data_IF_589762677879
#
_entry.id   IF_589762677879
#
_cell.length_a   1.000
_cell.length_b   1.000
_cell.length_c   1.000
_cell.angle_alpha   90.00
_cell.angle_beta   90.00
_cell.angle_gamma   90.00
#
_symmetry.space_group_name_H-M   'P 1'
#
loop_
_entity.id
_entity.type
_entity.pdbx_description
1 polymer ?
#
# COMPACT_ATOMS: atom_id res chain seq x y z
N UNK A 1 -1.39 -17.23 22.09
CA UNK A 1 -0.49 -17.37 20.89
C UNK A 1 -0.49 -16.25 19.73
N UNK A 2 0.50 -15.85 19.70
CA UNK A 2 1.03 -14.11 18.99
C UNK A 2 0.63 -14.54 17.76
N UNK A 3 -0.52 -14.13 16.63
CA UNK A 3 -0.46 -14.22 15.59
C UNK A 3 0.45 -14.38 14.91
N UNK A 4 1.07 -15.02 13.57
CA UNK A 4 2.01 -14.78 12.98
C UNK A 4 1.79 -13.67 12.01
N UNK A 5 2.81 -12.60 11.81
CA UNK A 5 2.86 -11.48 11.38
C UNK A 5 3.58 -11.49 9.98
N UNK A 6 3.09 -10.52 9.19
CA UNK A 6 3.74 -10.15 8.06
C UNK A 6 3.53 -8.85 7.26
N UNK A 7 4.83 -7.79 7.20
CA UNK A 7 5.20 -6.79 6.73
C UNK A 7 4.83 -6.26 5.47
N UNK A 8 3.78 -5.34 4.78
CA UNK A 8 3.30 -4.92 4.15
C UNK A 8 4.32 -3.19 3.36
N UNK A 9 5.20 -3.43 2.72
CA UNK A 9 5.41 -1.84 2.32
C UNK A 9 4.70 -1.57 1.00
N UNK A 10 4.10 -0.41 0.80
CA UNK A 10 3.16 -0.19 -0.30
C UNK A 10 3.36 1.70 -0.27
N UNK A 11 3.17 2.20 -1.13
CA UNK A 11 2.21 3.67 -2.02
C UNK A 11 1.31 3.81 -2.56
N UNK A 12 0.27 4.16 -1.91
CA UNK A 12 -0.71 4.46 -3.16
C UNK A 12 -0.54 4.69 -4.46
N UNK A 13 0.34 5.40 -5.07
CA UNK A 13 0.18 5.28 -6.48
C UNK A 13 0.99 4.57 -6.90
N UNK A 14 1.01 3.28 -6.55
CA UNK A 14 1.18 1.65 -6.98
C UNK A 14 0.36 0.92 -7.22
N UNK A 15 -0.03 0.41 -9.01
CA UNK A 15 -1.39 0.01 -9.29
C UNK A 15 -1.38 -1.48 -8.64
N UNK A 16 0.30 -1.60 -8.71
CA UNK A 16 0.50 -3.58 -7.99
C UNK A 16 0.40 -3.53 -6.66
N UNK A 17 0.61 -2.40 -5.69
CA UNK A 17 0.03 -2.04 -4.11
C UNK A 17 -0.82 -2.54 -3.91
N UNK A 18 -1.76 -1.79 -4.91
CA UNK A 18 -3.50 -1.57 -5.06
C UNK A 18 -3.54 -3.40 -5.05
N UNK A 19 -3.08 -3.84 -6.28
CA UNK A 19 -3.49 -5.39 -6.98
C UNK A 19 -3.49 -6.20 -5.25
N UNK A 20 -2.17 -6.27 -5.27
CA UNK A 20 -1.65 -6.72 -3.46
C UNK A 20 -2.42 -6.91 -2.57
N UNK A 21 -3.02 -5.52 -1.82
CA UNK A 21 -3.84 -4.89 -1.06
C UNK A 21 -5.33 -5.26 -1.17
N UNK A 22 -5.89 -5.98 -2.05
CA UNK A 22 -7.20 -6.49 -2.40
C UNK A 22 -6.94 -8.19 -2.07
N UNK A 23 -5.42 -9.09 -1.55
CA UNK A 23 -5.87 -9.79 -1.37
C UNK A 23 -5.10 -10.50 -0.28
N UNK A 24 -4.59 -9.58 0.44
CA UNK A 24 -4.14 -9.14 1.94
C UNK A 24 -5.07 -10.10 3.16
N UNK A 25 -6.81 -9.63 3.18
CA UNK A 25 -7.53 -9.94 3.61
C UNK A 25 -7.56 -11.62 3.46
N UNK A 26 -7.80 -11.79 2.34
CA UNK A 26 -7.71 -13.29 1.99
C UNK A 26 -6.28 -14.46 2.24
N UNK A 27 -5.17 -13.99 2.07
CA UNK A 27 -4.13 -14.54 2.83
C UNK A 27 -4.26 -15.12 3.96
N UNK A 28 -4.92 -13.43 5.29
CA UNK A 28 -4.66 -13.57 6.07
C UNK A 28 -5.72 -14.64 6.68
N UNK A 29 -6.57 -15.05 6.14
CA UNK A 29 -7.86 -16.06 6.30
C UNK A 29 -7.60 -17.24 6.08
N UNK A 30 -6.74 -17.77 5.23
CA UNK A 30 -6.12 -18.63 5.15
C UNK A 30 -4.39 -19.11 5.41
N UNK A 31 -3.98 -17.88 6.29
CA UNK A 31 -2.62 -18.49 6.93
C UNK A 31 -2.49 -18.08 8.61
N UNK A 32 -3.77 -17.37 9.07
CA UNK A 32 -3.48 -17.45 10.19
C UNK A 32 -3.01 -15.57 10.30
N UNK A 33 -2.38 -15.30 9.29
CA UNK A 33 -1.16 -14.45 9.47
C UNK A 33 -1.81 -12.89 9.71
N UNK A 34 -1.33 -11.92 10.42
CA UNK A 34 -1.84 -10.51 9.96
C UNK A 34 -0.96 -10.05 9.24
N UNK A 35 -0.89 -8.95 8.50
CA UNK A 35 -0.42 -7.82 7.73
C UNK A 35 -0.29 -6.26 9.08
N UNK A 36 1.11 -6.39 9.01
CA UNK A 36 1.60 -5.07 9.13
C UNK A 36 2.17 -3.96 8.18
N UNK A 37 0.71 -2.93 7.92
CA UNK A 37 1.29 -2.03 7.41
C UNK A 37 2.07 -0.79 7.06
N UNK A 38 2.95 -0.75 6.60
CA UNK A 38 4.05 0.34 6.19
C UNK A 38 4.04 1.23 5.03
N UNK A 39 3.06 2.55 5.25
CA UNK A 39 2.97 3.50 3.76
C UNK A 39 3.95 4.09 3.72
N UNK A 40 4.63 3.88 2.74
CA UNK A 40 6.11 4.38 2.50
C UNK A 40 5.91 5.27 1.06
N UNK A 41 7.31 6.57 0.68
CA UNK A 41 6.99 7.61 -0.10
C UNK A 41 7.81 6.32 -1.29
N UNK A 42 7.21 6.35 -2.45
CA UNK A 42 7.43 5.58 -3.63
C UNK A 42 8.94 7.04 -4.24
N UNK A 43 8.73 7.72 -4.63
CA UNK A 43 9.10 9.15 -4.73
C UNK A 43 10.60 9.41 -3.68
N UNK A 44 10.58 8.68 -2.69
CA UNK A 44 11.61 9.21 -1.18
C UNK A 44 12.47 8.00 -2.00
N UNK A 45 11.71 6.76 -1.71
CA UNK A 45 12.46 5.47 -2.02
C UNK A 45 13.97 5.45 -3.18
N UNK A 46 12.97 6.34 -4.54
CA UNK A 46 13.33 6.36 -6.05
C UNK A 46 14.55 7.23 -5.70
N UNK A 47 14.67 8.21 -5.34
CA UNK A 47 15.41 9.30 -4.98
C UNK A 47 16.80 8.66 -4.16
N UNK A 48 16.66 7.86 -3.14
CA UNK A 48 17.74 7.28 -2.51
C UNK A 48 18.22 5.91 -3.22
N UNK A 49 17.39 5.34 -4.61
CA UNK A 49 17.99 4.31 -4.72
C UNK A 49 18.80 4.32 -6.22
N UNK A 50 18.27 5.37 -6.97
CA UNK A 50 18.82 6.12 -8.29
C UNK A 50 17.52 5.53 -9.19
N UNK A 51 16.31 4.89 -9.14
CA UNK A 51 15.26 4.43 -10.11
C UNK A 51 15.09 5.54 -10.13
N UNK A 52 14.50 5.42 -11.56
CA UNK A 52 14.01 6.40 -12.32
C UNK A 52 12.72 6.01 -12.47
N UNK A 53 11.94 6.73 -13.36
CA UNK A 53 10.22 6.20 -13.88
C UNK A 53 10.51 5.35 -15.41
N UNK A 54 9.69 4.52 -14.82
CA UNK A 54 9.82 3.83 -16.46
C UNK A 54 9.17 4.56 -17.20
N UNK A 55 10.18 3.91 -19.13
CA UNK A 55 9.86 4.49 -19.78
C UNK A 55 8.38 4.88 -20.20
N UNK A 56 7.99 5.56 -21.29
CA UNK A 56 6.46 4.96 -21.77
C UNK A 56 6.17 3.65 -22.29
N UNK A 57 6.98 2.96 -23.03
CA UNK A 57 6.51 1.36 -23.18
C UNK A 57 6.60 0.46 -22.45
N UNK A 58 7.16 1.03 -20.97
CA UNK A 58 7.52 -0.26 -19.98
C UNK A 58 6.05 0.45 -19.31
N UNK A 59 5.65 1.63 -19.45
CA UNK A 59 4.39 1.80 -18.41
C UNK A 59 3.35 1.52 -19.31
N UNK A 60 3.20 1.56 -20.31
CA UNK A 60 2.10 1.40 -21.26
C UNK A 60 2.26 -0.50 -21.06
N UNK A 61 2.86 -1.31 -20.86
CA UNK A 61 2.97 -3.09 -20.32
C UNK A 61 2.26 -2.62 -19.27
N UNK A 62 2.85 -2.09 -18.30
CA UNK A 62 2.21 -2.02 -16.96
C UNK A 62 0.44 -1.82 -16.81
N UNK A 63 0.25 -0.80 -17.48
CA UNK A 63 -1.40 -0.87 -18.14
C UNK A 63 -1.82 -1.80 -18.22
N UNK A 64 -1.42 -2.97 -19.29
CA UNK A 64 -2.39 -4.02 -20.09
C UNK A 64 -1.55 -5.27 -18.57
N UNK A 65 -0.87 -5.26 -17.89
CA UNK A 65 -0.51 -6.23 -17.33
C UNK A 65 -1.48 -6.22 -15.96
N UNK A 66 -1.79 -4.66 -15.20
CA UNK A 66 -2.11 -4.46 -13.71
C UNK A 66 -3.70 -4.61 -14.44
N UNK A 67 -4.09 -4.55 -15.76
CA UNK A 67 -5.89 -5.27 -16.00
C UNK A 67 -5.86 -6.50 -15.90
N UNK A 68 -4.87 -7.10 -16.23
CA UNK A 68 -5.15 -8.77 -16.49
C UNK A 68 -5.08 -9.59 -14.87
N UNK A 69 -4.47 -8.60 -13.73
CA UNK A 69 -4.15 -8.76 -12.21
C UNK A 69 -5.38 -8.46 -11.79
N UNK A 70 -6.04 -7.33 -12.43
CA UNK A 70 -7.17 -6.91 -12.00
C UNK A 70 -8.34 -7.82 -11.87
N UNK A 71 -8.28 -8.52 -13.35
CA UNK A 71 -9.25 -9.22 -13.74
C UNK A 71 -9.38 -10.54 -13.29
N UNK A 72 -7.93 -10.95 -12.78
CA UNK A 72 -7.53 -12.56 -12.07
C UNK A 72 -8.29 -12.23 -10.96
N UNK A 73 -8.04 -10.92 -10.01
CA UNK A 73 -8.53 -10.89 -8.85
C UNK A 73 -9.77 -10.27 -8.53
N UNK A 74 -10.52 -10.02 -9.81
CA UNK A 74 -12.08 -9.83 -9.73
C UNK A 74 -12.23 -8.10 -9.05
N UNK A 75 -11.13 -7.24 -9.39
CA UNK A 75 -11.36 -6.53 -8.57
C UNK A 75 -11.19 -5.13 -9.73
N UNK A 76 -12.10 -3.77 -9.11
CA UNK A 76 -12.51 -2.58 -10.22
C UNK A 76 -10.76 -2.01 -10.61
N UNK A 77 -10.54 -2.15 -11.80
CA UNK A 77 -9.16 -1.01 -11.95
C UNK A 77 -9.24 -0.20 -13.00
N UNK A 78 -8.51 1.05 -13.10
CA UNK A 78 -8.71 2.00 -14.18
C UNK A 78 -7.57 3.33 -14.17
N UNK A 79 -6.64 3.91 -14.91
CA UNK A 79 -5.91 4.21 -15.16
C UNK A 79 -6.60 5.60 -14.64
N UNK A 80 -6.54 6.67 -13.67
CA UNK A 80 -6.66 7.72 -13.16
C UNK A 80 -6.25 8.76 -13.93
N UNK A 81 -7.37 9.76 -14.26
CA UNK A 81 -6.92 11.11 -15.27
C UNK A 81 -5.93 11.45 -14.88
N UNK A 82 -5.85 11.72 -13.00
CA UNK A 82 -4.41 12.55 -12.43
C UNK A 82 -3.62 11.64 -12.36
N UNK A 83 -2.74 11.15 -13.52
CA UNK A 83 -1.64 10.32 -12.90
C UNK A 83 0.05 11.05 -13.44
N UNK A 84 0.61 10.64 -13.07
CA UNK A 84 1.43 10.69 -11.83
C UNK A 84 0.28 11.73 -10.82
N UNK A 85 0.13 11.51 -9.06
CA UNK A 85 -0.41 12.36 -8.69
C UNK A 85 1.00 12.63 -7.32
N UNK A 86 0.61 13.42 -6.40
CA UNK A 86 1.60 13.50 -5.30
C UNK A 86 0.25 12.77 -4.07
N UNK A 87 1.07 11.47 -3.87
CA UNK A 87 0.31 10.52 -2.54
C UNK A 87 0.68 10.94 -1.25
N UNK A 88 1.16 11.70 -0.81
CA UNK A 88 2.20 12.27 0.46
C UNK A 88 1.20 12.52 1.32
N UNK A 89 -0.20 13.59 1.34
CA UNK A 89 -1.10 13.73 2.13
C UNK A 89 -1.64 12.22 2.23
N UNK A 90 -2.76 11.63 1.08
CA UNK A 90 -3.06 10.23 1.47
C UNK A 90 -2.42 8.93 2.44
N UNK A 91 -1.20 9.06 2.29
CA UNK A 91 -0.34 8.54 3.15
C UNK A 91 0.17 8.75 4.48
N UNK A 92 0.01 9.96 4.75
CA UNK A 92 -0.59 10.45 5.47
C UNK A 92 -1.67 10.51 6.68
N UNK A 93 -2.43 10.69 6.01
CA UNK A 93 -4.02 10.28 6.75
C UNK A 93 -4.26 8.59 7.01
N UNK A 94 -3.58 7.99 6.43
CA UNK A 94 -3.24 6.24 6.49
C UNK A 94 -2.48 6.15 7.98
N UNK A 95 -1.48 7.08 7.94
CA UNK A 95 -0.60 6.68 9.40
C UNK A 95 -1.57 7.41 10.20
N UNK A 96 -2.02 8.57 10.31
CA UNK A 96 -3.39 9.06 11.71
C UNK A 96 -3.59 8.12 11.78
N UNK A 97 -4.72 7.36 10.69
CA UNK A 97 -5.76 6.51 11.07
C UNK A 97 -5.24 5.06 11.68
N UNK A 98 -4.11 4.75 11.44
CA UNK A 98 -3.62 3.46 11.94
C UNK A 98 -3.19 4.02 13.49
N UNK A 99 -2.91 4.90 13.95
CA UNK A 99 -3.18 4.79 15.57
C UNK A 99 -4.03 5.02 15.97
N UNK A 100 -5.59 4.57 15.79
CA UNK A 100 -7.04 4.70 16.09
C UNK A 100 -7.67 3.50 15.24
N UNK A 101 -6.46 1.87 15.29
CA UNK A 101 -6.85 0.88 14.46
C UNK A 101 -7.41 1.22 12.63
N UNK A 102 -7.70 2.59 12.31
CA UNK A 102 -8.03 2.28 10.99
C UNK A 102 -7.13 2.09 9.80
N UNK A 103 -6.14 1.93 10.05
CA UNK A 103 -5.23 2.22 8.66
C UNK A 103 -5.43 1.46 7.51
N UNK A 104 -5.88 0.01 8.13
CA UNK A 104 -6.32 -0.89 6.60
C UNK A 104 -7.48 -0.31 6.23
N UNK A 105 -8.57 0.01 7.03
CA UNK A 105 -9.46 0.80 6.37
C UNK A 105 -9.37 1.94 5.42
N UNK A 106 -8.87 2.74 5.81
CA UNK A 106 -8.36 4.49 5.28
C UNK A 106 -7.64 3.64 4.49
N UNK A 107 -6.47 3.13 4.16
CA UNK A 107 -5.51 2.29 3.15
C UNK A 107 -6.28 1.84 1.86
N UNK A 108 -7.64 0.88 2.25
CA UNK A 108 -8.22 0.28 1.20
C UNK A 108 -9.34 1.11 0.53
N UNK A 109 -9.68 2.00 1.33
CA UNK A 109 -10.83 2.91 0.59
C UNK A 109 -10.35 4.11 -0.03
N UNK A 110 -8.66 4.54 -0.21
CA UNK A 110 -7.87 5.20 -0.83
C UNK A 110 -7.06 4.82 -1.93
N UNK A 111 -7.35 3.39 -1.99
CA UNK A 111 -6.68 2.99 -3.30
C UNK A 111 -7.47 2.25 -4.32
N UNK A 112 -8.79 2.08 -3.37
CA UNK A 112 -9.96 1.87 -4.16
C UNK A 112 -10.44 3.03 -4.94
N UNK A 113 -10.39 4.26 -4.14
CA UNK A 113 -11.20 5.55 -4.90
C UNK A 113 -9.92 5.77 -5.67
N UNK A 114 -8.62 5.77 -5.93
CA UNK A 114 -7.41 6.35 -7.09
C UNK A 114 -7.52 4.88 -7.85
N UNK A 115 -7.35 4.17 -7.62
CA UNK A 115 -7.22 2.95 -9.03
C UNK A 115 -8.84 1.76 -9.58
N UNK A 116 -9.55 1.83 -8.15
CA UNK A 116 -10.68 1.32 -8.61
C UNK A 116 -11.66 2.01 -9.28
N UNK A 117 -11.58 3.41 -9.15
CA UNK A 117 -12.71 4.68 -9.51
C UNK A 117 -12.42 5.88 -10.21
N UNK A 118 -10.62 5.90 -10.18
CA UNK A 118 -10.08 7.17 -11.02
C UNK A 118 -10.10 8.43 -10.35
N UNK A 119 -10.61 8.07 -9.10
CA UNK A 119 -10.63 9.22 -8.49
C UNK A 119 -9.18 10.51 -8.16
N UNK A 120 -8.90 11.84 -8.06
CA UNK A 120 -8.01 12.23 -7.59
C UNK A 120 -7.79 12.67 -6.03
N UNK A 121 -6.92 11.40 -5.29
CA UNK A 121 -6.90 11.44 -3.68
C UNK A 121 -5.79 11.92 -3.89
N UNK A 122 -5.40 13.24 -4.05
CA UNK A 122 -4.37 14.51 -4.22
C UNK A 122 -5.29 15.56 -3.46
N UNK A 123 -6.41 15.58 -3.71
CA UNK A 123 -7.40 16.61 -3.32
C UNK A 123 -7.52 16.43 -1.94
N UNK A 124 -7.59 17.21 -0.95
CA UNK A 124 -7.53 17.46 0.53
C UNK A 124 -9.38 16.82 0.40
N UNK A 125 -10.28 17.56 0.11
CA UNK A 125 -11.45 17.53 -0.06
C UNK A 125 -12.43 15.97 -0.09
N UNK A 126 -11.55 15.35 -1.41
CA UNK A 126 -12.38 13.91 -1.57
C UNK A 126 -11.34 13.14 -0.60
N UNK A 127 -10.33 12.88 -0.15
CA UNK A 127 -9.71 12.35 0.87
C UNK A 127 -10.39 12.26 2.25
N UNK A 128 -10.79 13.66 2.70
CA UNK A 128 -11.91 13.61 3.79
C UNK A 128 -13.52 12.80 3.19
N UNK A 129 -14.08 13.23 2.48
CA UNK A 129 -15.10 12.13 1.89
C UNK A 129 -15.20 10.80 2.16
N UNK A 130 -13.85 10.30 0.86
CA UNK A 130 -13.54 8.75 0.66
C UNK A 130 -13.21 8.34 2.13
N UNK A 131 -12.36 9.13 3.14
CA UNK A 131 -12.51 8.41 4.53
C UNK A 131 -13.65 8.57 5.57
N UNK A 132 -14.74 9.23 5.27
CA UNK A 132 -15.66 9.33 5.93
C UNK A 132 -16.79 8.70 5.07
N UNK A 133 -16.83 8.18 4.26
CA UNK A 133 -17.85 6.90 3.31
C UNK A 133 -17.29 5.81 3.96
N UNK A 134 -15.89 5.19 4.61
CA UNK A 134 -15.33 4.48 4.83
C UNK A 134 -15.59 4.27 6.46
N UNK A 135 -16.42 5.36 6.99
CA UNK A 135 -16.88 5.16 8.38
C UNK A 135 -15.51 5.33 9.43
N UNK A 136 -14.45 6.83 8.92
CA UNK A 136 -13.50 6.96 9.41
C UNK A 136 -13.93 8.78 10.07
N UNK A 137 -13.08 9.49 10.82
CA UNK A 137 -13.14 10.69 10.73
C UNK A 137 -12.26 11.40 9.57
N UNK A 138 -12.59 11.47 8.68
CA UNK A 138 -11.70 12.14 7.17
C UNK A 138 -11.28 13.78 7.50
N UNK A 139 -12.07 14.30 8.37
CA UNK A 139 -11.67 15.67 8.35
C UNK A 139 -10.68 16.25 9.39
N UNK A 140 -10.51 15.33 10.49
CA UNK A 140 -9.61 15.02 11.55
C UNK A 140 -8.80 14.27 11.26
N UNK A 141 -8.53 13.54 10.34
CA UNK A 141 -7.26 12.86 9.89
C UNK A 141 -6.22 13.54 8.72
N UNK A 142 -7.21 14.28 7.80
CA UNK A 142 -6.64 15.26 6.54
C UNK A 142 -6.28 16.51 7.78
N UNK A 143 -6.33 16.88 8.81
CA UNK A 143 -5.75 17.76 9.98
C UNK A 143 -4.36 17.23 10.22
N UNK A 144 -4.78 15.69 10.86
CA UNK A 144 -3.72 15.20 11.61
C UNK A 144 -2.19 14.89 10.45
N UNK A 145 -2.90 14.91 9.40
CA UNK A 145 -1.59 14.68 8.18
C UNK A 145 -0.41 15.81 8.22
N UNK A 146 -1.00 16.86 8.76
CA UNK A 146 0.00 17.98 8.76
C UNK A 146 0.74 18.05 10.29
N UNK A 147 0.52 17.17 11.13
CA UNK A 147 1.09 16.93 12.39
C UNK A 147 2.77 16.91 11.84
N UNK A 148 3.57 17.54 12.74
CA UNK A 148 4.73 16.60 12.73
C UNK A 148 4.75 15.55 12.88
N UNK A 149 4.71 14.68 13.82
CA UNK A 149 5.03 13.31 14.12
C UNK A 149 4.32 12.24 13.45
N UNK A 150 3.23 12.68 12.57
CA UNK A 150 2.58 11.71 11.07
C UNK A 150 3.82 12.18 10.56
N UNK A 151 4.33 13.36 9.93
CA UNK A 151 5.34 13.42 9.12
C UNK A 151 6.48 12.37 9.44
N UNK A 152 6.98 12.27 10.17
CA UNK A 152 7.82 12.05 10.72
C UNK A 152 7.87 10.51 11.49
N UNK A 153 6.55 9.69 11.38
CA UNK A 153 6.57 8.36 11.20
C UNK A 153 6.51 8.09 9.62
N UNK A 154 5.75 8.82 9.09
CA UNK A 154 5.81 8.09 6.93
C UNK A 154 7.51 8.37 6.57
N UNK A 155 8.00 9.16 7.38
CA UNK A 155 9.37 8.87 6.87
C UNK A 155 10.30 7.55 7.57
N UNK A 156 10.14 7.56 8.92
CA UNK A 156 10.73 5.95 9.32
C UNK A 156 10.36 5.23 8.67
N UNK A 157 9.10 5.07 8.57
CA UNK A 157 8.60 3.83 7.36
C UNK A 157 9.51 3.41 6.48
N UNK A 158 9.93 5.00 5.48
CA UNK A 158 10.38 4.90 4.18
C UNK A 158 12.18 4.54 4.54
N UNK A 159 12.56 5.16 5.88
CA UNK A 159 13.65 4.94 6.01
C UNK A 159 13.92 3.17 6.39
N UNK A 160 13.17 2.65 7.01
CA UNK A 160 13.12 1.27 7.39
C UNK A 160 12.86 0.83 5.85
N UNK A 161 12.51 0.99 5.55
CA UNK A 161 12.36 0.18 3.81
C UNK A 161 13.61 0.31 3.07
N UNK A 162 14.49 1.79 3.06
CA UNK A 162 15.44 1.29 2.69
C UNK A 162 16.57 0.99 3.77
N UNK A 163 16.69 0.73 4.65
CA UNK A 163 17.31 0.20 5.36
C UNK A 163 17.23 -1.40 5.46
N UNK A 164 15.69 -1.96 5.57
CA UNK A 164 15.80 -3.34 4.80
C UNK A 164 15.66 -4.11 3.34
N UNK A 165 16.30 -3.04 2.21
CA UNK A 165 16.70 -3.77 1.20
C UNK A 165 15.22 -3.02 0.08
N UNK A 166 14.78 -2.51 0.44
CA UNK A 166 13.20 -2.39 -0.46
C UNK A 166 13.64 -1.44 -1.48
N UNK A 167 13.44 -1.63 -2.45
CA UNK A 167 13.62 -0.96 -3.55
C UNK A 167 12.42 -0.76 -4.42
N UNK A 168 11.37 -1.08 -4.23
CA UNK A 168 10.11 -0.99 -5.17
C UNK A 168 8.84 -1.42 -4.32
N UNK A 169 7.60 -1.14 -4.83
CA UNK A 169 6.47 -1.88 -4.07
C UNK A 169 5.40 -2.32 -5.38
N UNK A 170 4.59 -3.55 -4.55
CA UNK A 170 4.61 -3.49 -2.85
C UNK A 170 6.12 -4.42 -2.63
N UNK A 171 6.26 -4.47 -1.48
CA UNK A 171 7.32 -5.25 -1.01
C UNK A 171 6.95 -5.79 0.10
N UNK A 172 6.86 -7.35 0.22
CA UNK A 172 6.09 -7.72 1.52
C UNK A 172 7.11 -8.95 2.43
N UNK A 173 7.21 -9.11 3.39
CA UNK A 173 8.08 -9.41 4.11
C UNK A 173 7.41 -11.03 5.23
N UNK A 174 8.05 -11.74 5.47
CA UNK A 174 7.67 -12.84 5.92
C UNK A 174 9.10 -13.35 6.67
N UNK A 175 9.25 -12.87 8.47
CA UNK A 175 10.59 -12.81 9.05
C UNK A 175 11.29 -11.49 8.17
N UNK A 176 13.05 -12.40 7.98
CA UNK A 176 13.91 -11.89 6.62
C UNK A 176 13.90 -12.10 5.26
N UNK A 177 13.02 -12.92 4.95
CA UNK A 177 12.56 -12.70 3.48
C UNK A 177 11.43 -11.83 2.79
N UNK A 178 11.96 -11.45 1.48
CA UNK A 178 11.74 -10.31 1.19
C UNK A 178 10.78 -10.71 -0.32
N UNK A 179 9.81 -10.48 -0.45
CA UNK A 179 8.72 -10.73 -1.52
C UNK A 179 8.48 -9.49 -2.16
N UNK A 180 9.16 -9.25 -3.70
CA UNK A 180 8.46 -8.11 -4.45
C UNK A 180 7.67 -8.19 -5.38
N UNK A 181 6.43 -8.02 -5.65
CA UNK A 181 5.22 -7.77 -6.57
C UNK A 181 4.20 -8.38 -6.22
N UNK A 182 2.82 -8.06 -6.42
CA UNK A 182 1.79 -8.61 -6.12
C UNK A 182 1.46 -10.39 -7.06
N UNK A 183 2.30 -10.64 -8.15
CA UNK A 183 2.67 -11.96 -8.42
C UNK A 183 3.41 -12.78 -7.69
N UNK A 184 3.66 -12.32 -6.79
CA UNK A 184 4.06 -13.01 -5.68
C UNK A 184 4.13 -13.69 -4.36
N UNK A 185 2.66 -13.31 -3.99
CA UNK A 185 1.36 -13.54 -2.92
C UNK A 185 1.58 -14.85 -2.50
N UNK A 186 1.75 -15.87 -3.25
CA UNK A 186 1.33 -17.63 -3.38
C UNK A 186 3.27 -17.71 -2.57
N UNK A 187 3.88 -17.44 -2.77
CA UNK A 187 5.13 -17.46 -2.10
C UNK A 187 5.12 -16.67 -0.59
N UNK A 188 4.34 -15.57 -0.54
CA UNK A 188 4.61 -15.32 0.80
C UNK A 188 3.16 -16.13 1.56
N UNK A 189 2.24 -16.63 0.96
CA UNK A 189 1.38 -17.96 1.70
C UNK A 189 2.20 -19.11 2.24
N UNK A 190 3.47 -19.42 1.18
CA UNK A 190 3.81 -20.90 1.36
C UNK A 190 5.13 -19.99 2.38
N UNK A 191 5.45 -19.12 2.57
CA UNK A 191 6.61 -18.70 3.43
C UNK A 191 5.34 -18.51 4.78
N UNK A 192 4.73 -17.97 4.95
CA UNK A 192 3.97 -17.77 5.97
C UNK A 192 3.80 -19.06 6.76
N UNK A 193 3.21 -19.91 6.28
CA UNK A 193 2.47 -21.61 6.46
C UNK A 193 3.93 -22.10 7.18
N UNK A 194 5.09 -22.52 6.15
CA UNK A 194 6.11 -22.70 7.04
C UNK A 194 6.92 -22.45 8.14
N UNK A 195 6.65 -20.55 8.48
CA UNK A 195 6.54 -20.52 9.74
C UNK A 195 6.12 -20.79 11.04
N UNK A 196 5.11 -20.98 10.29
CA UNK A 196 3.84 -21.44 11.68
C UNK A 196 4.32 -23.29 11.99
N UNK A 197 4.73 -23.67 10.97
CA UNK A 197 4.99 -25.40 11.42
C UNK A 197 6.39 -25.45 11.78
N UNK A 198 7.13 -24.65 11.92
CA UNK A 198 8.32 -24.07 12.97
C UNK A 198 8.66 -23.26 14.50
N UNK A 199 6.98 -23.49 14.88
CA UNK A 199 7.07 -23.27 16.30
C UNK A 199 6.38 -23.81 16.61
#
# INVERSE_FOLDING_TARGET
>A
MDSATFDFFYDLSSPYSYLASTQLRGISERTGARPRLYPITLGGLRKATGHQIPPPQQLSYMAQDTARWAQKYGVPMQIPKAFPISTILPLRTVVAAARNGGGERAMQALFRAYWGEGEDISDPALVERVLRDASLDGKRLVAMAAEQDVKDELRKNTDLALARGVFGVPTIFVGERSFWGNDRLEFVESALRQARLSR
#
